data_IF_783558446500
#
_entry.id   IF_783558446500
#
_cell.length_a   1.000
_cell.length_b   1.000
_cell.length_c   1.000
_cell.angle_alpha   90.00
_cell.angle_beta   90.00
_cell.angle_gamma   90.00
#
_symmetry.space_group_name_H-M   'P 1'
#
loop_
_entity.id
_entity.type
_entity.pdbx_description
1 polymer ?
#
# COMPACT_ATOMS: atom_id res chain seq x y z
N UNK A 1 -9.69 40.19 94.43
CA UNK A 1 -8.86 39.23 93.66
C UNK A 1 -9.58 38.91 92.90
N UNK A 2 -8.60 38.32 91.38
CA UNK A 2 -9.34 37.75 90.40
C UNK A 2 -10.77 36.33 90.57
N UNK A 3 -12.16 37.44 90.06
CA UNK A 3 -12.82 37.17 89.61
C UNK A 3 -13.60 37.14 88.15
N UNK A 4 -12.82 38.21 87.58
CA UNK A 4 -13.23 38.61 85.73
C UNK A 4 -12.53 38.03 84.89
N UNK A 5 -11.14 37.31 85.84
CA UNK A 5 -10.36 36.39 84.35
C UNK A 5 -11.28 35.14 84.11
N UNK A 6 -12.34 34.79 84.74
CA UNK A 6 -12.82 33.38 84.10
C UNK A 6 -14.20 33.72 83.02
N UNK A 7 -14.31 34.65 82.78
CA UNK A 7 -15.07 34.96 81.64
C UNK A 7 -14.64 35.27 80.31
N UNK A 8 -13.26 35.94 80.37
CA UNK A 8 -11.98 36.10 79.30
C UNK A 8 -11.90 34.92 78.85
N UNK A 9 -11.38 33.89 79.58
CA UNK A 9 -11.08 32.40 79.02
C UNK A 9 -12.02 32.16 77.63
N UNK A 10 -13.35 31.35 78.24
CA UNK A 10 -14.17 31.31 77.06
C UNK A 10 -14.11 31.79 75.70
N UNK A 11 -14.17 33.63 76.05
CA UNK A 11 -14.27 34.34 74.99
C UNK A 11 -13.01 34.16 74.13
N UNK A 12 -12.29 34.29 74.23
CA UNK A 12 -10.48 33.97 73.77
C UNK A 12 -10.98 33.03 72.68
N UNK A 13 -11.01 31.76 73.48
CA UNK A 13 -11.18 30.28 72.83
C UNK A 13 -12.56 30.14 71.82
N UNK A 14 -13.66 31.26 72.03
CA UNK A 14 -15.35 31.69 71.43
C UNK A 14 -14.06 32.34 69.55
N UNK A 15 -13.31 33.22 69.95
CA UNK A 15 -12.23 34.42 69.08
C UNK A 15 -11.59 33.53 68.44
N UNK A 16 -10.41 32.20 68.75
CA UNK A 16 -9.71 31.68 68.37
C UNK A 16 -10.46 30.10 67.44
N UNK A 17 -11.87 29.78 67.85
CA UNK A 17 -12.91 28.97 67.34
C UNK A 17 -13.02 29.86 65.94
N UNK A 18 -13.45 30.93 65.84
CA UNK A 18 -13.69 31.81 64.73
C UNK A 18 -13.03 31.96 63.44
N UNK A 19 -11.61 32.72 64.64
CA UNK A 19 -10.71 33.08 63.52
C UNK A 19 -10.04 31.66 62.33
N UNK A 20 -10.29 30.41 63.74
CA UNK A 20 -9.97 29.45 63.04
C UNK A 20 -10.82 28.51 62.06
N UNK A 21 -12.11 28.95 61.88
CA UNK A 21 -13.26 28.29 61.47
C UNK A 21 -13.12 29.41 59.98
N UNK A 22 -12.70 30.60 60.22
CA UNK A 22 -12.76 31.45 59.19
C UNK A 22 -11.54 31.38 58.31
N UNK A 23 -10.25 31.00 58.76
CA UNK A 23 -9.21 30.78 57.87
C UNK A 23 -9.37 29.23 57.41
N UNK A 24 -9.55 28.83 58.47
CA UNK A 24 -9.77 26.85 57.78
C UNK A 24 -10.72 26.87 56.49
N UNK A 25 -11.63 27.85 55.68
CA UNK A 25 -12.57 27.81 55.46
C UNK A 25 -11.61 27.79 53.76
N UNK A 26 -11.82 26.28 53.13
CA UNK A 26 -10.81 26.30 51.93
C UNK A 26 -11.49 27.42 51.26
N UNK A 27 -10.66 28.14 50.70
CA UNK A 27 -10.87 28.95 49.39
C UNK A 27 -11.20 28.45 47.88
N UNK A 28 -12.19 27.43 48.15
CA UNK A 28 -12.63 27.13 46.76
C UNK A 28 -12.86 27.95 45.76
N UNK A 29 -11.50 28.18 44.67
CA UNK A 29 -11.16 28.80 43.64
C UNK A 29 -12.34 28.97 42.62
N UNK A 30 -13.37 29.83 42.77
CA UNK A 30 -14.49 29.80 41.83
C UNK A 30 -14.23 29.80 40.19
N UNK A 31 -13.09 29.60 39.89
CA UNK A 31 -12.31 30.48 38.56
C UNK A 31 -11.52 29.02 38.32
N UNK A 32 -11.79 27.96 39.20
CA UNK A 32 -10.95 27.08 38.33
C UNK A 32 -11.83 25.85 38.17
N UNK A 33 -12.10 25.56 36.78
CA UNK A 33 -13.59 24.82 36.51
C UNK A 33 -12.44 23.07 36.60
N UNK A 34 -12.47 22.67 37.59
CA UNK A 34 -11.72 20.85 37.05
C UNK A 34 -12.88 20.37 36.18
N UNK A 35 -12.35 20.01 34.59
CA UNK A 35 -13.17 18.84 34.20
C UNK A 35 -12.65 17.38 34.28
N UNK A 36 -13.31 16.55 34.61
CA UNK A 36 -12.87 14.98 34.02
C UNK A 36 -13.18 14.62 32.91
N UNK A 37 -12.29 14.39 32.04
CA UNK A 37 -12.98 13.58 31.02
C UNK A 37 -11.74 12.22 30.41
N UNK A 38 -11.65 11.93 29.36
CA UNK A 38 -11.37 10.70 28.78
C UNK A 38 -10.19 11.45 27.57
N UNK A 39 -9.23 11.32 27.27
CA UNK A 39 -8.60 11.35 25.90
C UNK A 39 -8.47 9.92 25.07
N UNK A 40 -9.20 10.43 24.09
CA UNK A 40 -9.07 8.79 22.70
C UNK A 40 -8.45 9.52 21.74
N UNK A 41 -7.23 8.29 21.54
CA UNK A 41 -6.76 8.34 19.98
C UNK A 41 -7.28 7.47 19.34
N UNK A 42 -7.04 7.74 17.73
CA UNK A 42 -7.25 7.16 17.19
C UNK A 42 -6.28 6.46 16.86
N UNK A 43 -6.07 4.91 16.86
CA UNK A 43 -5.13 3.85 16.53
C UNK A 43 -5.30 3.50 14.95
N UNK A 44 -4.21 3.20 14.52
CA UNK A 44 -4.21 2.49 13.15
C UNK A 44 -3.20 1.11 13.20
N UNK A 45 -3.51 -0.04 13.09
CA UNK A 45 -2.84 -1.32 13.12
C UNK A 45 -2.50 -1.47 12.07
N UNK A 46 -1.56 -1.37 11.39
CA UNK A 46 -0.96 -1.10 9.85
C UNK A 46 -0.10 -2.97 9.47
N UNK A 47 -0.17 -3.54 8.89
CA UNK A 47 0.34 -5.08 8.59
C UNK A 47 0.81 -4.90 6.96
N UNK A 48 1.50 -5.98 6.12
CA UNK A 48 1.96 -5.80 4.97
C UNK A 48 0.37 -6.64 4.21
N UNK A 49 -0.13 -6.33 2.84
CA UNK A 49 -1.26 -7.32 2.38
C UNK A 49 -0.67 -8.40 2.04
N UNK A 50 0.85 -8.81 1.96
CA UNK A 50 1.53 -10.32 1.24
C UNK A 50 2.11 -10.64 2.46
N UNK A 51 2.63 -11.38 2.84
CA UNK A 51 3.89 -12.18 3.27
C UNK A 51 4.57 -12.17 2.87
N UNK A 52 6.09 -11.56 3.18
CA UNK A 52 7.51 -11.08 2.78
C UNK A 52 8.35 -11.06 4.12
N UNK A 53 9.53 -10.84 3.46
CA UNK A 53 11.04 -10.69 4.38
C UNK A 53 10.83 -9.01 4.06
N UNK A 54 11.24 -8.33 5.09
CA UNK A 54 11.53 -7.00 5.31
C UNK A 54 12.93 -6.25 4.87
N UNK A 55 12.70 -6.38 3.41
CA UNK A 55 14.35 -5.78 3.32
C UNK A 55 14.80 -4.50 3.77
N UNK A 56 13.76 -3.54 3.93
CA UNK A 56 14.21 -2.09 4.44
C UNK A 56 13.25 -1.72 5.23
N UNK A 57 13.58 -0.42 6.49
CA UNK A 57 12.70 0.02 7.16
C UNK A 57 13.18 1.11 7.13
N UNK A 58 12.08 2.35 6.76
CA UNK A 58 12.71 3.46 6.49
C UNK A 58 12.49 4.41 7.62
N UNK A 59 11.53 4.57 8.32
CA UNK A 59 10.91 4.96 9.92
C UNK A 59 11.50 4.55 11.01
N UNK A 60 11.41 5.11 12.15
CA UNK A 60 11.71 5.00 12.98
C UNK A 60 10.86 5.17 14.06
N UNK A 61 10.42 4.48 15.56
CA UNK A 61 9.59 4.39 16.71
C UNK A 61 9.63 6.00 17.34
N UNK A 62 8.18 6.50 16.90
CA UNK A 62 8.30 7.64 17.36
C UNK A 62 8.45 9.04 15.94
N UNK A 63 8.77 8.28 15.27
CA UNK A 63 8.42 9.24 13.89
C UNK A 63 7.25 9.66 13.44
N UNK A 64 7.16 11.25 13.23
CA UNK A 64 5.65 11.31 12.60
C UNK A 64 5.85 11.06 11.04
N UNK A 65 4.53 10.46 10.51
CA UNK A 65 4.84 10.01 9.25
C UNK A 65 3.06 10.73 8.70
N UNK A 66 2.96 10.73 7.32
CA UNK A 66 2.42 11.27 6.36
C UNK A 66 1.30 9.88 5.85
N UNK A 67 -0.39 10.27 5.01
CA UNK A 67 -0.66 9.34 4.70
C UNK A 67 -0.26 8.90 3.22
N UNK A 68 -0.15 7.72 2.53
CA UNK A 68 0.99 7.00 1.57
C UNK A 68 2.79 7.41 1.36
N UNK A 69 3.07 7.84 2.92
CA UNK A 69 4.64 7.61 3.14
C UNK A 69 5.17 6.18 3.07
N UNK A 70 5.82 6.17 2.26
CA UNK A 70 6.66 5.14 2.44
C UNK A 70 7.37 4.06 3.63
N UNK A 71 6.81 3.60 4.59
CA UNK A 71 7.38 3.44 5.53
C UNK A 71 8.66 1.97 5.90
N UNK A 72 8.79 1.26 4.83
CA UNK A 72 9.32 -0.16 4.60
C UNK A 72 9.05 -0.61 3.20
N UNK A 73 9.98 -1.64 3.17
CA UNK A 73 10.27 -2.33 1.80
C UNK A 73 10.34 -3.80 1.74
N UNK A 74 9.18 -4.64 1.43
CA UNK A 74 9.42 -6.03 1.56
C UNK A 74 10.38 -6.25 0.22
N UNK A 75 10.88 -7.52 0.61
CA UNK A 75 11.89 -8.22 -0.74
C UNK A 75 10.79 -8.30 -1.97
N UNK A 76 11.14 -8.30 -2.76
CA UNK A 76 10.08 -8.26 -4.26
C UNK A 76 11.06 -9.27 -5.23
N UNK A 77 11.90 -10.38 -4.82
CA UNK A 77 12.52 -10.96 -6.15
C UNK A 77 11.90 -11.92 -6.92
N UNK A 78 10.85 -12.68 -5.88
CA UNK A 78 10.38 -13.36 -6.31
C UNK A 78 9.20 -12.98 -7.64
N UNK A 79 8.33 -11.52 -7.29
CA UNK A 79 7.76 -10.52 -8.00
C UNK A 79 8.75 -10.47 -9.63
N UNK A 80 9.32 -9.76 -8.98
CA UNK A 80 10.72 -9.29 -9.91
C UNK A 80 10.73 -10.24 -11.25
N UNK A 81 10.84 -11.56 -11.13
CA UNK A 81 11.31 -13.33 -11.65
C UNK A 81 9.52 -13.18 -12.11
N UNK A 82 8.91 -13.37 -11.64
CA UNK A 82 7.29 -13.23 -12.08
C UNK A 82 7.14 -12.19 -13.12
N UNK A 83 7.19 -11.19 -13.06
CA UNK A 83 6.97 -10.15 -13.92
C UNK A 83 8.16 -10.13 -15.32
N UNK A 84 9.32 -10.43 -15.31
CA UNK A 84 10.45 -10.67 -16.09
C UNK A 84 9.87 -11.74 -17.02
N UNK A 85 9.24 -13.24 -16.71
CA UNK A 85 8.44 -14.24 -17.11
C UNK A 85 7.64 -13.68 -17.64
N UNK A 86 6.46 -12.83 -17.67
CA UNK A 86 5.66 -13.00 -17.94
C UNK A 86 6.10 -11.60 -19.27
N UNK A 87 6.68 -10.76 -19.39
CA UNK A 87 7.21 -9.97 -20.14
C UNK A 87 7.88 -10.93 -21.25
N UNK A 88 8.97 -11.78 -20.70
CA UNK A 88 9.28 -12.40 -22.05
C UNK A 88 8.60 -13.88 -22.89
N UNK A 89 6.77 -13.96 -22.08
CA UNK A 89 6.27 -14.62 -23.01
C UNK A 89 5.12 -13.83 -23.73
N UNK A 90 4.86 -12.23 -23.12
CA UNK A 90 4.66 -11.53 -23.53
C UNK A 90 5.56 -11.13 -25.10
N UNK A 91 6.33 -11.23 -25.04
CA UNK A 91 7.64 -10.71 -26.60
C UNK A 91 7.78 -11.64 -27.43
N UNK A 92 7.30 -13.21 -26.81
CA UNK A 92 7.16 -14.46 -27.43
C UNK A 92 6.17 -14.55 -28.60
N UNK A 93 4.63 -14.52 -28.12
CA UNK A 93 3.64 -13.86 -28.15
C UNK A 93 3.53 -12.68 -29.53
N UNK A 94 4.10 -11.76 -29.28
CA UNK A 94 3.93 -10.21 -30.31
C UNK A 94 4.61 -10.97 -31.30
N UNK A 95 5.79 -11.75 -31.65
CA UNK A 95 6.94 -12.08 -31.99
C UNK A 95 6.05 -12.70 -33.31
N UNK A 96 5.43 -14.29 -32.12
CA UNK A 96 4.92 -14.81 -32.85
C UNK A 96 3.62 -14.32 -33.66
N UNK A 97 2.87 -12.94 -33.41
CA UNK A 97 1.62 -12.67 -33.68
C UNK A 97 2.11 -11.99 -35.00
N UNK A 98 3.13 -11.20 -34.89
CA UNK A 98 4.22 -10.39 -36.02
C UNK A 98 4.59 -11.32 -37.49
N UNK A 99 4.64 -12.59 -37.02
CA UNK A 99 4.92 -13.58 -38.05
C UNK A 99 3.86 -13.86 -38.67
N UNK A 100 2.72 -13.88 -38.24
CA UNK A 100 1.44 -14.49 -38.13
C UNK A 100 0.54 -13.67 -39.27
N UNK A 101 1.30 -12.16 -38.84
CA UNK A 101 0.63 -10.84 -39.86
C UNK A 101 1.43 -10.69 -40.80
N UNK A 102 2.32 -10.93 -40.75
CA UNK A 102 3.40 -10.84 -42.09
C UNK A 102 3.43 -11.83 -43.16
N UNK A 103 2.35 -12.90 -42.88
CA UNK A 103 2.29 -13.78 -43.84
C UNK A 103 3.59 -14.32 -44.77
N UNK A 104 3.10 -15.42 -46.01
CA UNK A 104 3.85 -15.66 -46.09
C UNK A 104 5.13 -14.91 -47.07
N UNK A 105 6.78 -14.80 -46.78
CA UNK A 105 6.88 -13.92 -47.45
C UNK A 105 7.17 -14.16 -49.03
N UNK A 106 7.37 -13.03 -49.46
CA UNK A 106 7.35 -13.18 -51.08
C UNK A 106 8.12 -14.04 -51.92
N UNK A 107 9.67 -14.27 -51.21
CA UNK A 107 10.18 -15.50 -51.56
C UNK A 107 9.53 -16.73 -51.65
N UNK A 108 8.32 -16.82 -50.71
CA UNK A 108 7.96 -18.03 -50.68
C UNK A 108 7.15 -18.27 -51.28
N UNK A 109 6.14 -17.31 -51.58
CA UNK A 109 5.20 -16.90 -52.63
C UNK A 109 5.95 -17.54 -54.49
N UNK A 110 6.87 -16.45 -54.22
CA UNK A 110 7.21 -16.82 -55.61
C UNK A 110 7.99 -17.84 -56.01
N UNK A 111 8.83 -18.50 -54.94
CA UNK A 111 8.71 -20.54 -54.97
C UNK A 111 7.72 -20.88 -55.51
N UNK A 112 6.68 -21.11 -54.30
CA UNK A 112 5.76 -21.74 -54.64
C UNK A 112 4.93 -21.74 -56.01
N UNK A 113 4.83 -20.49 -56.57
CA UNK A 113 4.45 -19.83 -57.75
C UNK A 113 5.28 -20.46 -58.90
N UNK A 114 6.59 -20.40 -59.15
CA UNK A 114 7.39 -21.48 -59.86
C UNK A 114 7.71 -23.30 -59.72
N UNK A 115 6.69 -23.62 -59.05
CA UNK A 115 6.78 -24.93 -58.59
C UNK A 115 5.21 -25.11 -59.41
N UNK A 116 4.19 -24.44 -59.05
CA UNK A 116 2.69 -23.98 -59.62
C UNK A 116 2.90 -24.18 -61.25
N UNK A 117 3.74 -23.39 -61.80
CA UNK A 117 3.94 -23.14 -62.92
C UNK A 117 4.75 -24.38 -63.58
N UNK A 118 5.85 -24.83 -62.74
CA UNK A 118 6.37 -26.00 -63.77
C UNK A 118 5.64 -27.17 -63.88
N UNK A 119 4.48 -27.60 -62.62
CA UNK A 119 3.47 -28.51 -62.40
C UNK A 119 2.66 -28.78 -63.82
N UNK A 120 2.14 -27.65 -63.88
CA UNK A 120 1.61 -26.81 -65.11
C UNK A 120 2.26 -27.57 -66.59
N UNK A 121 3.25 -26.85 -66.74
CA UNK A 121 3.95 -26.85 -67.60
C UNK A 121 4.08 -28.73 -67.49
N UNK A 122 4.68 -29.65 -66.57
CA UNK A 122 4.64 -30.93 -66.92
C UNK A 122 3.26 -31.63 -67.22
N UNK A 123 2.13 -30.71 -66.84
CA UNK A 123 0.83 -31.41 -66.91
C UNK A 123 0.35 -31.25 -68.52
N UNK A 124 0.54 -29.96 -69.25
CA UNK A 124 0.55 -30.11 -70.40
C UNK A 124 1.26 -30.94 -71.11
N UNK A 125 2.60 -31.25 -70.87
CA UNK A 125 3.81 -31.79 -71.95
C UNK A 125 2.53 -32.87 -71.76
N UNK A 126 2.19 -33.79 -70.36
CA UNK A 126 1.17 -35.22 -70.53
C UNK A 126 0.18 -35.39 -71.29
N UNK A 127 -0.49 -34.34 -71.21
CA UNK A 127 -1.90 -33.80 -72.02
C UNK A 127 -1.43 -33.60 -73.64
N UNK A 128 -0.69 -32.99 -74.01
CA UNK A 128 0.22 -32.82 -75.16
C UNK A 128 0.53 -34.27 -75.71
N UNK A 129 1.54 -34.55 -75.31
CA UNK A 129 1.77 -36.02 -75.87
C UNK A 129 1.06 -36.96 -75.91
N UNK A 130 0.09 -37.22 -74.83
CA UNK A 130 -1.29 -38.18 -75.46
C UNK A 130 -1.81 -38.13 -76.72
N UNK A 131 -2.09 -36.89 -77.20
CA UNK A 131 -2.82 -36.49 -78.35
C UNK A 131 -2.02 -36.74 -79.70
N UNK A 132 -0.59 -37.10 -79.82
CA UNK A 132 -0.09 -37.03 -81.03
C UNK A 132 0.19 -38.68 -81.19
N UNK A 133 -0.43 -39.14 -80.34
CA UNK A 133 -0.33 -41.20 -80.86
C UNK A 133 -1.06 -42.29 -81.25
N UNK A 134 -2.38 -41.03 -81.74
CA UNK A 134 -3.58 -41.62 -82.83
C UNK A 134 -3.56 -41.49 -83.96
#
# INVERSE_FOLDING_TARGET
MHKGARIFIPLVIIIAIILWLTVFRQKENPNELLISGNIEAIDARLSFRIPGRLTERLVTEGDTVTAGQLIAHLESIDQEIAVAKAEAGLSLAKAVLDELLAGSRPEDIARMEAQVEQARAKLDELVGGSRAQE
#
